data_IF_284706733110
#
_entry.id   IF_284706733110
#
_cell.length_a   1.000
_cell.length_b   1.000
_cell.length_c   1.000
_cell.angle_alpha   90.00
_cell.angle_beta   90.00
_cell.angle_gamma   90.00
#
_symmetry.space_group_name_H-M   'P 1'
#
loop_
_entity.id
_entity.type
_entity.pdbx_description
1 polymer ?
#
# COMPACT_ATOMS: atom_id res chain seq x y z
N UNK A 1 5.80 -1.48 -16.63
CA UNK A 1 5.39 -2.26 -15.44
C UNK A 1 6.89 -3.11 -14.44
N UNK A 2 6.77 -2.38 -13.76
CA UNK A 2 8.31 -2.83 -12.31
C UNK A 2 8.24 -4.24 -11.74
N UNK A 3 7.68 -5.00 -12.35
CA UNK A 3 7.31 -6.56 -11.77
C UNK A 3 7.24 -6.52 -10.10
N UNK A 4 6.19 -5.68 -9.73
CA UNK A 4 5.93 -5.46 -8.19
C UNK A 4 4.72 -6.63 -7.59
N UNK A 5 4.77 -7.08 -8.32
CA UNK A 5 3.41 -8.15 -7.97
C UNK A 5 4.12 -9.05 -6.71
N UNK A 6 3.60 -9.31 -5.71
CA UNK A 6 3.69 -9.62 -4.32
C UNK A 6 2.82 -10.11 -4.04
N UNK A 7 2.81 -11.86 -3.65
CA UNK A 7 1.67 -12.35 -3.04
C UNK A 7 2.67 -13.68 -2.13
N UNK A 8 2.26 -12.83 -0.60
CA UNK A 8 2.42 -13.66 0.61
C UNK A 8 1.95 -14.92 0.92
N UNK A 9 2.29 -16.50 0.12
CA UNK A 9 1.81 -16.96 0.11
C UNK A 9 1.65 -17.54 1.78
N UNK A 10 0.53 -18.45 1.94
CA UNK A 10 0.14 -19.06 3.58
C UNK A 10 1.87 -20.05 3.72
N UNK A 11 1.86 -19.60 5.26
CA UNK A 11 3.24 -20.32 5.76
C UNK A 11 2.88 -21.20 7.12
N UNK A 12 3.60 -21.98 7.48
CA UNK A 12 2.70 -22.35 8.53
C UNK A 12 4.08 -21.58 10.01
N UNK A 13 3.71 -21.81 10.76
CA UNK A 13 4.21 -20.78 12.15
C UNK A 13 5.53 -21.76 12.07
N UNK A 14 7.09 -21.18 11.98
CA UNK A 14 7.88 -21.70 12.65
C UNK A 14 8.11 -22.60 14.04
N UNK A 15 8.25 -23.57 14.72
CA UNK A 15 8.33 -24.15 16.19
C UNK A 15 9.64 -23.28 16.76
N UNK A 16 8.96 -22.68 17.87
CA UNK A 16 10.73 -22.19 18.65
C UNK A 16 11.53 -23.01 19.17
N UNK A 17 11.38 -24.05 18.89
CA UNK A 17 12.45 -25.40 19.48
C UNK A 17 13.50 -25.81 18.44
N UNK A 18 13.97 -24.73 17.63
CA UNK A 18 15.26 -25.36 17.03
C UNK A 18 15.01 -26.11 16.04
N UNK A 19 13.89 -26.74 15.57
CA UNK A 19 13.51 -27.37 14.25
C UNK A 19 14.41 -26.26 13.22
N UNK A 20 15.29 -26.81 12.21
CA UNK A 20 15.42 -26.17 10.78
C UNK A 20 14.30 -25.84 10.24
N UNK A 21 14.09 -24.33 10.47
CA UNK A 21 13.38 -23.66 9.80
C UNK A 21 13.73 -24.06 8.04
N UNK A 22 12.67 -24.47 7.40
CA UNK A 22 12.54 -24.25 6.00
C UNK A 22 13.66 -23.16 5.44
N UNK A 23 14.74 -22.99 5.01
CA UNK A 23 15.82 -22.20 4.59
C UNK A 23 15.59 -20.41 3.88
N UNK A 24 14.50 -20.15 4.35
CA UNK A 24 13.82 -19.47 3.44
C UNK A 24 14.27 -17.92 5.02
N UNK A 25 15.16 -16.88 4.19
CA UNK A 25 15.59 -15.54 5.06
C UNK A 25 14.27 -15.17 5.52
N UNK A 26 13.82 -14.78 4.45
CA UNK A 26 12.26 -14.27 4.68
C UNK A 26 11.38 -14.73 5.82
N UNK A 27 11.42 -15.61 6.47
CA UNK A 27 10.67 -16.23 7.31
C UNK A 27 10.96 -15.73 8.87
N UNK A 28 12.44 -15.00 8.97
CA UNK A 28 13.34 -14.34 10.08
C UNK A 28 13.25 -13.32 10.38
N UNK A 29 12.52 -12.45 9.34
CA UNK A 29 12.06 -11.26 9.51
C UNK A 29 11.44 -10.36 10.87
N UNK A 30 11.73 -9.29 11.23
CA UNK A 30 10.53 -8.87 12.56
C UNK A 30 9.43 -8.67 11.99
N UNK A 31 8.39 -8.93 12.47
CA UNK A 31 6.73 -8.44 12.38
C UNK A 31 6.40 -9.14 11.46
N UNK A 32 6.73 -10.75 10.83
CA UNK A 32 6.30 -11.65 9.94
C UNK A 32 4.83 -12.41 10.78
N UNK A 33 5.37 -12.70 12.12
CA UNK A 33 4.20 -12.91 13.38
C UNK A 33 3.85 -11.87 14.01
N UNK A 34 3.67 -12.41 15.42
CA UNK A 34 3.35 -11.62 16.10
C UNK A 34 4.03 -9.97 16.14
N UNK A 35 3.06 -8.76 15.95
CA UNK A 35 3.44 -7.40 16.26
C UNK A 35 2.61 -6.81 17.30
N UNK A 36 3.50 -5.52 17.92
CA UNK A 36 3.21 -4.78 18.67
C UNK A 36 2.76 -3.53 18.48
N UNK A 37 1.93 -2.65 18.85
CA UNK A 37 1.89 -1.24 18.58
C UNK A 37 1.28 -0.77 19.84
N UNK A 38 2.34 0.15 19.98
CA UNK A 38 2.05 1.25 21.33
C UNK A 38 1.71 -0.07 22.40
N UNK A 39 0.08 0.06 23.29
CA UNK A 39 0.01 -1.21 23.93
C UNK A 39 -1.23 -2.19 23.78
N UNK A 40 -1.07 -2.27 22.00
CA UNK A 40 -1.76 -3.04 21.53
C UNK A 40 -1.28 -4.53 20.89
N UNK A 41 -1.05 -5.78 21.21
CA UNK A 41 -0.34 -6.90 20.39
C UNK A 41 -1.37 -7.57 19.73
N UNK A 42 -1.08 -7.93 18.30
CA UNK A 42 -1.47 -8.45 17.67
C UNK A 42 -1.10 -9.82 17.32
N UNK A 43 -1.81 -10.63 17.45
CA UNK A 43 -1.23 -12.34 17.80
C UNK A 43 -0.97 -12.84 15.91
N UNK A 44 -1.52 -12.18 14.95
CA UNK A 44 -1.39 -12.07 13.66
C UNK A 44 -1.20 -13.82 13.25
N UNK A 45 -2.00 -14.76 13.60
CA UNK A 45 -1.82 -16.09 14.02
C UNK A 45 -2.20 -16.74 12.17
N UNK A 46 -2.29 -16.09 10.74
CA UNK A 46 -2.22 -16.76 9.71
C UNK A 46 -0.29 -15.99 9.14
N UNK A 47 0.44 -15.49 9.76
CA UNK A 47 1.53 -14.97 9.59
C UNK A 47 0.89 -13.79 8.36
N UNK A 48 1.87 -13.38 7.53
CA UNK A 48 1.92 -13.06 6.36
C UNK A 48 1.12 -13.20 5.24
N UNK A 49 0.59 -12.21 5.21
CA UNK A 49 -0.45 -12.19 3.95
C UNK A 49 -0.84 -11.58 3.00
N UNK A 50 -0.40 -10.42 2.93
CA UNK A 50 0.06 -9.62 1.92
C UNK A 50 -0.47 -9.75 0.13
N UNK A 51 -0.95 -8.96 -0.50
CA UNK A 51 -0.25 -8.81 -1.68
C UNK A 51 -0.20 -6.98 -2.47
N UNK A 52 0.25 -7.21 -3.13
CA UNK A 52 0.68 -6.37 -4.26
C UNK A 52 0.98 -6.45 -5.41
N UNK A 53 0.65 -5.46 -6.30
CA UNK A 53 0.49 -5.22 -7.92
C UNK A 53 1.39 -3.80 -7.99
N UNK A 54 1.91 -3.60 -8.93
CA UNK A 54 1.77 -2.57 -9.96
C UNK A 54 1.47 -1.82 -10.82
N UNK A 55 0.61 -0.96 -10.96
CA UNK A 55 -0.21 -0.26 -12.54
C UNK A 55 0.62 0.75 -12.82
N UNK A 56 0.58 0.44 -14.18
CA UNK A 56 0.94 1.66 -14.84
C UNK A 56 0.08 2.70 -15.65
N UNK A 57 -0.48 3.38 -15.73
CA UNK A 57 -1.25 4.81 -16.52
C UNK A 57 -0.12 4.99 -17.69
N UNK A 58 -0.56 4.39 -18.98
CA UNK A 58 0.51 4.94 -20.21
C UNK A 58 0.18 6.14 -20.44
N UNK A 59 1.34 6.73 -20.41
CA UNK A 59 0.55 8.54 -21.19
C UNK A 59 -0.36 9.45 -20.26
N UNK A 60 -0.48 8.90 -19.07
CA UNK A 60 -1.09 9.95 -18.19
C UNK A 60 0.20 10.65 -17.12
N UNK A 61 -0.51 12.06 -17.44
CA UNK A 61 0.37 12.50 -16.46
C UNK A 61 -0.18 12.80 -14.67
N UNK A 62 -1.36 12.35 -14.61
CA UNK A 62 -2.06 12.71 -13.23
C UNK A 62 -2.54 11.79 -12.78
N UNK A 63 -3.01 11.04 -11.74
CA UNK A 63 -3.92 10.43 -11.12
C UNK A 63 -4.47 10.97 -9.94
N UNK A 64 -6.30 10.77 -9.98
CA UNK A 64 -6.65 11.48 -8.79
C UNK A 64 -7.75 9.59 -8.03
N UNK A 65 -8.22 10.32 -6.87
CA UNK A 65 -8.58 9.52 -6.36
C UNK A 65 -8.30 8.65 -5.11
N UNK A 66 -8.74 7.27 -4.52
CA UNK A 66 -8.09 6.67 -3.62
C UNK A 66 -8.76 7.60 -2.28
N UNK A 67 -9.82 8.34 -2.04
CA UNK A 67 -10.20 9.38 -0.97
C UNK A 67 -9.94 8.53 0.33
N UNK A 68 -9.94 8.79 1.67
CA UNK A 68 -9.76 9.75 2.07
C UNK A 68 -8.72 10.84 2.57
N UNK A 69 -8.10 12.01 1.99
CA UNK A 69 -6.56 12.21 2.40
C UNK A 69 -7.10 14.04 2.26
N UNK A 70 -6.91 14.40 3.15
CA UNK A 70 -6.51 15.87 3.23
C UNK A 70 -5.21 16.47 2.39
N UNK A 71 -5.27 16.38 1.14
CA UNK A 71 -4.45 16.41 0.14
C UNK A 71 -5.12 17.04 -1.38
N UNK A 72 -3.82 17.39 -2.64
CA UNK A 72 -4.00 17.48 -3.45
C UNK A 72 -5.22 16.82 -4.25
N UNK A 73 -6.04 17.19 -4.90
CA UNK A 73 -7.05 16.50 -5.89
C UNK A 73 -6.39 15.77 -6.60
N UNK A 74 -4.99 15.78 -7.34
CA UNK A 74 -4.27 15.20 -8.13
C UNK A 74 -3.45 14.61 -7.22
N UNK A 75 -3.53 13.56 -7.15
CA UNK A 75 -2.60 12.84 -6.40
C UNK A 75 -0.99 13.10 -6.57
N UNK A 76 0.00 13.36 -5.73
CA UNK A 76 1.48 13.54 -5.58
C UNK A 76 2.11 12.07 -5.63
N UNK A 77 3.41 12.61 -6.42
CA UNK A 77 4.35 11.33 -6.05
C UNK A 77 5.04 11.10 -4.59
N UNK A 78 4.92 10.09 -4.47
CA UNK A 78 5.08 9.35 -2.88
C UNK A 78 6.42 9.35 -2.93
N UNK A 79 7.91 9.69 -4.26
CA UNK A 79 9.10 9.11 -3.66
C UNK A 79 9.83 9.75 -2.95
N UNK A 80 9.26 10.90 -2.40
CA UNK A 80 9.92 11.90 -0.68
C UNK A 80 8.99 12.12 0.18
N UNK A 81 7.50 11.02 0.12
CA UNK A 81 6.89 11.14 1.11
C UNK A 81 6.67 9.81 1.92
N UNK A 82 5.61 9.67 2.62
CA UNK A 82 4.68 8.23 2.75
C UNK A 82 3.98 7.80 1.75
N UNK A 83 3.96 6.97 1.09
CA UNK A 83 2.80 6.26 0.65
C UNK A 83 1.27 6.44 1.03
N UNK A 84 0.33 6.97 0.09
CA UNK A 84 -1.36 7.25 0.53
C UNK A 84 -1.92 5.91 0.92
N UNK A 85 -2.28 6.27 2.38
CA UNK A 85 -2.73 4.75 3.50
C UNK A 85 -4.14 4.98 3.15
N UNK A 86 -4.58 3.47 3.36
CA UNK A 86 -6.04 3.23 3.14
C UNK A 86 -6.59 2.60 4.34
N UNK A 87 -7.23 3.22 5.36
CA UNK A 87 -7.05 2.70 6.67
C UNK A 87 -7.88 3.67 7.36
N UNK A 88 -9.28 3.37 7.66
CA UNK A 88 -10.29 4.44 8.36
C UNK A 88 -10.35 4.47 9.72
N UNK A 89 -9.25 5.69 10.11
CA UNK A 89 -9.02 6.36 11.26
C UNK A 89 -9.71 7.20 11.71
N UNK A 90 -9.89 7.23 13.00
CA UNK A 90 -10.18 8.86 13.65
C UNK A 90 -9.03 9.70 14.38
N UNK A 91 -8.61 10.57 13.37
CA UNK A 91 -7.31 11.33 13.34
C UNK A 91 -8.11 12.60 13.94
N UNK A 92 -7.44 12.96 15.31
CA UNK A 92 -7.93 14.50 15.98
C UNK A 92 -6.46 15.07 15.48
N UNK A 93 -7.39 16.90 15.08
CA UNK A 93 -6.52 17.44 14.52
C UNK A 93 -5.57 17.11 13.52
N UNK A 94 -5.57 16.24 12.09
CA UNK A 94 -5.35 15.64 11.32
C UNK A 94 -4.35 17.43 10.46
N UNK A 95 -3.49 17.00 9.63
CA UNK A 95 -2.70 17.69 9.21
C UNK A 95 -3.14 17.80 7.54
N UNK A 96 -3.12 18.79 7.07
CA UNK A 96 -3.59 18.90 5.37
C UNK A 96 -1.84 18.77 4.47
N UNK A 97 -2.33 18.94 3.09
CA UNK A 97 -1.16 17.84 2.35
C UNK A 97 -0.43 16.78 2.65
N UNK A 98 -1.15 15.79 3.63
CA UNK A 98 -0.34 14.92 4.32
C UNK A 98 -1.36 13.44 3.51
N UNK A 99 -0.46 12.43 3.52
CA UNK A 99 -0.72 10.92 2.77
C UNK A 99 -1.39 10.02 3.36
N UNK A 100 -1.65 10.80 5.05
CA UNK A 100 -1.90 9.46 6.38
C UNK A 100 -3.91 9.78 5.97
N UNK A 101 -4.02 8.21 5.87
CA UNK A 101 -5.25 8.03 6.14
C UNK A 101 -6.72 8.77 7.01
N UNK A 102 -7.35 8.99 6.68
CA UNK A 102 -8.70 9.47 7.26
C UNK A 102 -9.78 8.71 7.77
N UNK A 103 -11.06 9.23 7.51
CA UNK A 103 -11.97 8.39 8.38
C UNK A 103 -12.97 7.20 6.89
N UNK A 104 -12.77 7.70 5.76
CA UNK A 104 -12.90 6.60 4.77
C UNK A 104 -11.78 6.08 3.81
N UNK A 105 -12.05 4.98 2.88
CA UNK A 105 -11.43 4.48 2.03
C UNK A 105 -11.79 4.11 1.19
N UNK A 106 -12.08 4.22 -0.11
CA UNK A 106 -12.23 3.98 -1.68
C UNK A 106 -11.01 3.41 -2.38
N UNK A 107 -11.13 2.27 -2.51
CA UNK A 107 -9.74 2.26 -3.32
C UNK A 107 -10.25 1.97 -5.21
N UNK A 108 -10.21 3.15 -5.03
CA UNK A 108 -10.60 3.97 -6.95
C UNK A 108 -9.59 4.50 -7.07
N UNK A 109 -8.81 4.73 -8.45
CA UNK A 109 -8.18 5.48 -8.99
C UNK A 109 -8.30 6.00 -10.19
N UNK A 110 -8.46 7.12 -10.75
CA UNK A 110 -8.50 7.44 -12.03
C UNK A 110 -7.10 8.46 -12.54
N UNK A 111 -7.13 7.63 -14.36
CA UNK A 111 -5.87 8.62 -14.72
C UNK A 111 -6.96 9.12 -15.80
N UNK A 112 -6.61 10.83 -15.87
CA UNK A 112 -7.36 11.32 -17.25
C UNK A 112 -6.54 12.54 -18.10
N UNK A 113 -6.62 12.62 -19.28
CA UNK A 113 -5.50 13.45 -20.25
C UNK A 113 -6.76 13.81 -20.99
N UNK A 114 -6.09 14.41 -22.19
CA UNK A 114 -7.19 15.14 -23.22
C UNK A 114 -7.55 14.02 -24.54
N UNK A 115 -7.17 12.71 -24.30
CA UNK A 115 -7.40 11.81 -24.91
C UNK A 115 -8.45 10.57 -24.64
N UNK A 116 -8.22 10.46 -23.43
CA UNK A 116 -8.84 9.23 -22.66
C UNK A 116 -8.94 9.64 -21.08
N UNK A 117 -9.81 8.58 -20.68
CA UNK A 117 -9.86 8.39 -18.90
C UNK A 117 -9.93 6.56 -18.51
N UNK A 118 -9.14 6.71 -17.61
CA UNK A 118 -8.72 5.07 -17.46
C UNK A 118 -9.01 4.79 -15.76
N UNK A 119 -9.55 3.94 -15.31
CA UNK A 119 -9.63 3.89 -13.95
C UNK A 119 -9.27 2.22 -13.33
N UNK A 120 -8.65 2.29 -12.37
CA UNK A 120 -8.60 1.10 -11.65
C UNK A 120 -9.50 1.00 -10.37
N UNK A 121 -10.05 -0.15 -10.22
CA UNK A 121 -10.45 -0.59 -8.77
C UNK A 121 -9.96 -1.56 -8.24
N UNK A 122 -9.22 -0.97 -7.00
CA UNK A 122 -9.20 -2.43 -6.15
C UNK A 122 -9.92 -2.39 -5.20
N UNK A 123 -10.60 -3.94 -5.41
CA UNK A 123 -11.81 -4.67 -4.64
C UNK A 123 -10.62 -5.14 -3.14
N UNK A 124 -10.33 -4.57 -2.52
CA UNK A 124 -9.72 -4.96 -1.44
C UNK A 124 -10.54 -3.90 0.16
N UNK A 125 -10.80 -4.57 1.04
CA UNK A 125 -11.17 -3.94 2.37
C UNK A 125 -10.36 -4.18 3.65
N UNK A 126 -8.93 -4.89 3.45
CA UNK A 126 -8.06 -4.70 4.19
C UNK A 126 -7.34 -3.48 4.25
N UNK A 127 -6.10 -3.30 5.29
CA UNK A 127 -5.35 -1.71 5.33
C UNK A 127 -4.64 -2.12 3.96
N UNK A 128 -4.13 -0.89 3.28
CA UNK A 128 -3.74 -0.36 2.10
C UNK A 128 -2.77 0.50 1.94
N UNK A 129 -1.62 0.43 0.93
CA UNK A 129 -0.62 1.36 0.95
C UNK A 129 -0.50 1.33 -0.61
N UNK A 130 -0.67 2.64 -0.92
CA UNK A 130 -0.59 3.56 -2.19
C UNK A 130 0.89 4.32 -2.63
N UNK A 131 1.64 3.65 -3.28
CA UNK A 131 2.39 4.35 -4.04
C UNK A 131 2.27 5.12 -5.31
N UNK A 132 2.54 6.35 -5.58
CA UNK A 132 2.42 7.00 -6.91
C UNK A 132 3.34 7.58 -7.16
N UNK A 133 4.01 6.72 -8.53
CA UNK A 133 5.79 7.69 -8.57
C UNK A 133 5.21 7.66 -10.46
N UNK A 134 5.95 9.20 -11.25
CA UNK A 134 5.82 9.56 -12.04
C UNK A 134 7.38 9.69 -12.86
N UNK A 135 7.35 8.64 -13.64
CA UNK A 135 8.32 8.10 -14.46
C UNK A 135 8.45 9.17 -15.12
N UNK A 136 8.77 10.17 -15.53
CA UNK A 136 8.74 11.00 -16.29
C UNK A 136 9.61 10.92 -17.92
N UNK A 137 9.41 9.89 -18.80
CA UNK A 137 9.79 9.41 -19.73
C UNK A 137 10.60 10.81 -19.99
N UNK A 138 11.70 10.67 -19.90
CA UNK A 138 12.77 11.92 -20.41
C UNK A 138 12.75 11.85 -21.90
N UNK A 139 11.71 12.13 -22.80
CA UNK A 139 11.97 12.16 -24.42
C UNK A 139 12.83 13.35 -24.70
N UNK A 140 14.05 13.21 -24.50
CA UNK A 140 15.31 13.82 -25.34
C UNK A 140 14.67 13.76 -26.97
#
# INVERSE_FOLDING_TARGET
>A
SKNMFNFEHYRKKPASDGAPAENNAEDNEDGMWEETFKSHHDSKPHGPSSIGIDVNFLNFENVYGIPEHADAFSLRSTHDTDPYRLFNLDIFEYDIKNPMALYGAIPYMLAHNEHATVGFFWLNAAEGWIDVSNDKLNTK
#
